data_IF_969126268902
#
_entry.id   IF_969126268902
#
_cell.length_a   1.000
_cell.length_b   1.000
_cell.length_c   1.000
_cell.angle_alpha   90.00
_cell.angle_beta   90.00
_cell.angle_gamma   90.00
#
_symmetry.space_group_name_H-M   'P 1'
#
loop_
_entity.id
_entity.type
_entity.pdbx_description
1 polymer ?
#
# COMPACT_ATOMS: atom_id res chain seq x y z
N UNK A 1 -9.51 -19.97 -26.25
CA UNK A 1 -10.63 -19.68 -25.79
C UNK A 1 -11.30 -18.00 -25.64
N UNK A 2 -10.04 -17.68 -24.89
CA UNK A 2 -10.09 -16.11 -24.73
C UNK A 2 -9.62 -14.84 -25.62
N UNK A 3 -8.58 -15.61 -26.28
CA UNK A 3 -8.17 -14.82 -27.40
C UNK A 3 -7.49 -13.82 -27.49
N UNK A 4 -7.36 -13.22 -28.92
CA UNK A 4 -6.64 -11.18 -28.65
C UNK A 4 -7.35 -10.52 -30.34
N UNK A 5 -7.36 -9.03 -29.74
CA UNK A 5 -8.39 -8.48 -30.92
C UNK A 5 -7.13 -8.15 -31.92
N UNK A 6 -7.57 -8.67 -33.19
CA UNK A 6 -6.29 -8.19 -34.03
C UNK A 6 -7.24 -7.61 -35.83
N UNK A 7 -6.22 -6.84 -36.12
CA UNK A 7 -7.41 -6.44 -37.49
C UNK A 7 -6.11 -6.03 -37.93
N UNK A 8 -6.57 -5.84 -39.72
CA UNK A 8 -5.55 -6.04 -41.01
C UNK A 8 -5.24 -4.73 -41.46
N UNK A 9 -3.92 -4.46 -42.15
CA UNK A 9 -3.75 -3.30 -42.55
C UNK A 9 -4.97 -2.29 -43.27
N UNK A 10 -5.73 -3.11 -43.44
CA UNK A 10 -7.21 -2.22 -44.48
C UNK A 10 -8.49 -1.86 -42.81
N UNK A 11 -8.34 -1.99 -42.23
CA UNK A 11 -8.67 -2.02 -40.96
C UNK A 11 -9.74 -3.18 -40.64
N UNK A 12 -9.81 -4.25 -41.30
CA UNK A 12 -10.50 -5.48 -41.42
C UNK A 12 -10.70 -6.06 -39.90
N UNK A 13 -11.92 -6.32 -39.00
CA UNK A 13 -11.17 -7.47 -38.03
C UNK A 13 -11.23 -8.99 -38.39
N UNK A 14 -9.93 -8.89 -37.98
CA UNK A 14 -9.85 -10.58 -38.48
C UNK A 14 -10.27 -11.34 -37.42
N UNK A 15 -9.79 -11.12 -36.30
CA UNK A 15 -10.22 -11.47 -35.00
C UNK A 15 -10.75 -10.56 -33.47
N UNK A 16 -11.62 -10.97 -32.70
CA UNK A 16 -11.93 -10.43 -31.87
C UNK A 16 -11.72 -11.10 -30.18
N UNK A 17 -11.48 -10.37 -29.13
CA UNK A 17 -10.96 -11.06 -27.99
C UNK A 17 -12.74 -11.55 -27.32
N UNK A 18 -12.89 -12.73 -26.94
CA UNK A 18 -14.00 -13.18 -26.59
C UNK A 18 -13.56 -13.15 -25.02
N UNK A 19 -12.92 -12.87 -24.34
CA UNK A 19 -12.84 -12.57 -22.98
C UNK A 19 -11.70 -12.18 -21.94
N UNK A 20 -11.59 -12.18 -20.83
CA UNK A 20 -10.52 -11.26 -20.19
C UNK A 20 -10.68 -11.79 -18.45
N UNK A 21 -9.19 -11.83 -18.47
CA UNK A 21 -8.69 -12.04 -17.69
C UNK A 21 -8.25 -11.40 -16.34
N UNK A 22 -9.55 -11.77 -15.11
CA UNK A 22 -9.42 -9.99 -13.78
C UNK A 22 -9.18 -11.43 -12.77
N UNK A 23 -7.42 -10.72 -12.19
CA UNK A 23 -6.41 -10.85 -11.60
C UNK A 23 -6.80 -10.27 -10.71
N UNK A 24 -7.06 -10.63 -9.21
CA UNK A 24 -7.44 -9.86 -8.27
C UNK A 24 -6.04 -10.40 -6.80
N UNK A 25 -5.39 -9.58 -6.16
CA UNK A 25 -4.76 -9.93 -4.82
C UNK A 25 -4.99 -9.10 -4.06
N UNK A 26 -5.25 -9.69 -2.75
CA UNK A 26 -5.49 -9.21 -1.28
C UNK A 26 -4.75 -8.83 -0.43
N UNK A 27 -3.15 -8.65 -1.21
CA UNK A 27 -1.99 -7.98 -0.62
C UNK A 27 -1.25 -7.22 -1.21
N UNK A 28 -1.39 -7.55 -2.72
CA UNK A 28 -0.12 -6.41 -3.26
C UNK A 28 -0.45 -6.63 -4.83
N UNK A 29 -0.50 -5.20 -5.41
CA UNK A 29 0.00 -4.91 -6.94
C UNK A 29 1.00 -5.98 -7.33
N UNK A 30 1.68 -5.87 -6.60
CA UNK A 30 3.18 -7.06 -7.52
C UNK A 30 2.95 -8.08 -7.44
N UNK A 31 2.23 -9.34 -7.15
CA UNK A 31 1.82 -10.45 -7.10
C UNK A 31 0.53 -10.22 -8.93
N UNK A 32 -0.18 -9.50 -8.76
CA UNK A 32 -1.23 -9.16 -9.98
C UNK A 32 -0.36 -8.81 -11.32
N UNK A 33 0.72 -7.80 -10.94
CA UNK A 33 1.51 -8.01 -12.14
C UNK A 33 2.43 -9.08 -12.51
N UNK A 34 2.90 -9.92 -12.13
CA UNK A 34 3.60 -10.99 -12.28
C UNK A 34 2.45 -11.61 -13.17
N UNK A 35 1.52 -11.90 -12.32
CA UNK A 35 0.43 -12.87 -13.33
C UNK A 35 0.05 -12.27 -14.65
N UNK A 36 -0.05 -11.07 -14.76
CA UNK A 36 -0.76 -10.36 -15.48
C UNK A 36 0.29 -10.43 -17.11
N UNK A 37 1.82 -10.05 -16.66
CA UNK A 37 3.25 -10.06 -17.15
C UNK A 37 2.84 -11.70 -18.35
N UNK A 38 3.29 -12.61 -17.35
CA UNK A 38 2.99 -14.07 -17.91
C UNK A 38 1.67 -14.25 -19.13
N UNK A 39 0.58 -13.87 -18.21
CA UNK A 39 -0.19 -14.49 -19.62
C UNK A 39 -0.38 -13.11 -20.93
N UNK A 40 0.20 -11.85 -20.44
CA UNK A 40 0.60 -11.09 -21.51
C UNK A 40 1.20 -11.91 -22.86
N UNK A 41 2.91 -12.17 -22.09
CA UNK A 41 4.05 -12.78 -22.50
C UNK A 41 3.50 -14.12 -23.75
N UNK A 42 2.75 -15.15 -22.44
CA UNK A 42 2.19 -16.36 -23.89
C UNK A 42 1.20 -15.72 -25.17
N UNK A 43 0.42 -14.73 -24.71
CA UNK A 43 -0.40 -13.70 -25.87
C UNK A 43 0.31 -13.83 -26.95
N UNK A 44 1.61 -12.64 -26.53
CA UNK A 44 2.35 -11.98 -27.81
C UNK A 44 3.14 -13.20 -28.05
N UNK A 45 3.32 -14.47 -27.77
CA UNK A 45 4.27 -15.24 -28.71
C UNK A 45 3.07 -16.46 -29.25
N UNK A 46 1.73 -16.47 -28.99
CA UNK A 46 0.62 -17.60 -29.63
C UNK A 46 0.52 -16.37 -30.85
N UNK A 47 0.25 -15.02 -30.60
CA UNK A 47 0.33 -14.48 -31.80
C UNK A 47 1.28 -14.19 -32.71
N UNK A 48 2.36 -14.14 -32.34
CA UNK A 48 3.87 -14.40 -33.50
C UNK A 48 3.75 -15.86 -33.86
N UNK A 49 2.48 -16.78 -33.58
CA UNK A 49 3.14 -18.22 -34.16
C UNK A 49 4.09 -19.23 -33.70
N UNK A 50 4.71 -18.78 -32.39
CA UNK A 50 5.78 -19.41 -31.49
C UNK A 50 4.87 -20.60 -30.86
N UNK A 51 5.49 -21.69 -30.74
CA UNK A 51 4.73 -23.00 -30.15
C UNK A 51 5.40 -23.01 -29.01
N UNK A 52 4.23 -22.77 -27.86
CA UNK A 52 4.60 -22.36 -26.27
C UNK A 52 4.61 -23.49 -25.42
N UNK A 53 4.11 -24.73 -26.25
CA UNK A 53 3.87 -25.82 -25.25
C UNK A 53 5.49 -26.32 -24.98
N UNK A 54 6.42 -26.13 -25.57
CA UNK A 54 7.79 -26.74 -24.91
C UNK A 54 8.75 -25.55 -24.58
N UNK A 55 7.73 -24.17 -23.94
CA UNK A 55 8.75 -23.27 -23.47
C UNK A 55 8.45 -23.36 -21.74
N UNK A 56 9.45 -23.20 -20.63
CA UNK A 56 9.39 -22.84 -19.94
C UNK A 56 8.36 -21.39 -19.35
N UNK A 57 7.12 -21.62 -19.01
CA UNK A 57 5.87 -20.40 -18.72
C UNK A 57 6.99 -18.88 -18.31
N UNK A 58 8.26 -18.94 -17.90
CA UNK A 58 8.79 -17.72 -17.25
C UNK A 58 9.71 -16.95 -18.51
N UNK A 59 10.09 -17.52 -19.36
CA UNK A 59 10.82 -17.49 -20.39
C UNK A 59 10.81 -17.49 -21.65
N UNK A 60 10.58 -16.14 -22.64
CA UNK A 60 10.87 -16.65 -24.38
C UNK A 60 12.00 -16.99 -25.52
N UNK A 61 12.18 -17.91 -26.29
CA UNK A 61 13.44 -17.98 -26.76
C UNK A 61 14.32 -16.53 -27.16
N UNK A 62 13.50 -15.38 -27.19
CA UNK A 62 14.35 -14.14 -28.08
C UNK A 62 14.47 -13.22 -26.59
N UNK A 63 16.06 -13.75 -26.01
CA UNK A 63 16.44 -12.57 -25.10
C UNK A 63 15.99 -11.24 -25.50
N UNK A 64 16.79 -10.55 -26.54
CA UNK A 64 16.21 -9.15 -26.66
C UNK A 64 14.43 -8.38 -26.70
N UNK A 65 13.95 -9.40 -26.59
CA UNK A 65 12.38 -9.30 -26.19
C UNK A 65 12.28 -9.33 -25.00
N UNK A 66 12.71 -10.62 -24.50
CA UNK A 66 12.69 -10.48 -23.01
C UNK A 66 13.27 -9.48 -22.01
N UNK A 67 14.11 -8.80 -21.85
CA UNK A 67 14.80 -7.64 -21.76
C UNK A 67 14.06 -6.66 -22.09
N UNK A 68 13.22 -6.34 -23.08
CA UNK A 68 12.75 -5.45 -23.37
C UNK A 68 11.32 -5.31 -22.39
N UNK A 69 10.59 -6.76 -22.78
CA UNK A 69 8.85 -6.91 -22.20
C UNK A 69 9.17 -6.70 -20.69
N UNK A 70 10.54 -7.66 -20.24
CA UNK A 70 10.48 -7.03 -18.50
C UNK A 70 10.82 -6.01 -18.00
N UNK A 71 11.48 -4.96 -18.82
CA UNK A 71 11.48 -3.75 -18.47
C UNK A 71 9.95 -2.79 -18.43
N UNK A 72 9.52 -3.01 -19.93
CA UNK A 72 8.34 -2.97 -20.05
C UNK A 72 7.45 -3.12 -18.85
N UNK A 73 6.65 -4.19 -18.63
CA UNK A 73 6.14 -4.75 -17.49
C UNK A 73 6.82 -4.25 -16.02
N UNK A 74 8.00 -4.21 -15.74
CA UNK A 74 8.53 -3.17 -14.80
C UNK A 74 7.98 -2.13 -14.31
N UNK A 75 8.68 -1.27 -15.56
CA UNK A 75 8.02 0.45 -16.27
C UNK A 75 5.74 0.52 -15.46
N UNK A 76 5.09 -0.31 -16.08
CA UNK A 76 4.18 -0.44 -15.99
C UNK A 76 3.62 -0.64 -14.30
N UNK A 77 4.10 -1.24 -13.81
CA UNK A 77 4.51 -1.94 -12.31
C UNK A 77 4.41 -0.58 -11.62
N UNK A 78 5.54 0.26 -11.82
CA UNK A 78 5.94 1.81 -10.82
C UNK A 78 4.62 2.52 -11.17
N UNK A 79 4.40 2.61 -12.59
CA UNK A 79 3.42 3.54 -12.69
C UNK A 79 1.92 3.24 -12.06
N UNK A 80 1.49 2.07 -11.71
CA UNK A 80 0.12 1.76 -11.10
C UNK A 80 0.72 1.85 -9.57
N UNK A 81 1.55 1.70 -9.29
CA UNK A 81 1.93 1.42 -7.88
C UNK A 81 1.61 3.22 -7.46
N UNK A 82 2.61 3.81 -8.12
CA UNK A 82 2.61 5.16 -8.11
C UNK A 82 0.90 5.84 -7.60
N UNK A 83 0.10 5.38 -8.41
CA UNK A 83 -1.05 5.76 -8.27
C UNK A 83 -1.91 4.87 -7.65
N UNK A 84 -1.78 3.69 -7.00
CA UNK A 84 -2.50 2.69 -6.00
C UNK A 84 -1.45 3.45 -4.62
N UNK A 85 -0.34 2.92 -4.18
CA UNK A 85 -0.07 3.42 -3.24
C UNK A 85 1.26 4.81 -2.91
N UNK A 86 1.09 5.51 -3.90
CA UNK A 86 2.35 6.62 -3.63
C UNK A 86 3.58 6.34 -3.69
N UNK A 87 3.82 5.34 -4.19
CA UNK A 87 5.33 4.80 -4.28
C UNK A 87 5.70 3.98 -5.57
N UNK A 88 6.86 4.05 -6.11
CA UNK A 88 6.79 2.89 -6.62
C UNK A 88 7.10 1.83 -6.28
N UNK A 89 6.31 0.40 -7.23
CA UNK A 89 6.61 -1.02 -6.93
C UNK A 89 7.85 -1.41 -6.43
N UNK A 90 6.61 -2.25 -5.10
CA UNK A 90 8.15 -3.23 -4.72
C UNK A 90 8.81 -4.25 -5.62
N UNK A 91 10.25 -4.80 -5.37
CA UNK A 91 10.45 -5.60 -6.17
C UNK A 91 10.93 -5.40 -7.55
N UNK A 92 11.14 -3.90 -7.80
CA UNK A 92 11.29 -3.89 -9.03
C UNK A 92 12.48 -4.79 -10.02
N UNK A 93 13.56 -4.93 -9.04
CA UNK A 93 15.06 -5.30 -9.23
C UNK A 93 14.91 -6.91 -9.72
N UNK A 94 13.90 -7.52 -9.23
CA UNK A 94 13.45 -8.58 -9.37
C UNK A 94 12.28 -8.82 -10.48
N UNK A 95 11.62 -8.16 -10.84
CA UNK A 95 11.08 -8.02 -12.15
C UNK A 95 12.04 -8.02 -13.38
N UNK A 96 13.09 -7.30 -13.16
CA UNK A 96 14.17 -6.39 -14.32
C UNK A 96 15.06 -7.22 -14.37
N UNK A 97 15.50 -8.43 -13.61
CA UNK A 97 16.59 -8.84 -13.29
C UNK A 97 16.96 -10.56 -13.29
N UNK A 98 15.38 -10.59 -12.46
CA UNK A 98 15.54 -12.11 -12.12
C UNK A 98 16.05 -12.51 -10.63
N UNK A 99 16.96 -11.30 -10.02
CA UNK A 99 17.34 -11.81 -8.94
C UNK A 99 17.12 -10.38 -8.05
N UNK A 100 17.64 -10.93 -6.51
CA UNK A 100 17.65 -9.57 -5.77
C UNK A 100 19.01 -8.95 -4.96
N UNK A 101 18.75 -7.66 -5.39
CA UNK A 101 20.10 -6.92 -5.22
C UNK A 101 19.82 -6.00 -4.10
N UNK A 102 20.98 -5.80 -3.35
CA UNK A 102 21.07 -5.25 -2.15
C UNK A 102 20.93 -3.63 -1.60
N UNK A 103 20.96 -3.06 -2.82
CA UNK A 103 20.66 -1.68 -3.55
C UNK A 103 18.85 -2.10 -3.58
N UNK A 104 18.23 -3.03 -4.28
CA UNK A 104 16.65 -3.19 -4.44
C UNK A 104 16.22 -3.41 -3.07
N UNK A 105 17.08 -4.05 -2.37
CA UNK A 105 15.95 -4.07 -1.05
C UNK A 105 16.59 -3.43 -0.17
N UNK A 106 17.30 -2.46 -0.06
CA UNK A 106 17.16 -1.26 0.82
C UNK A 106 16.07 -0.09 0.11
N UNK A 107 16.07 -0.01 -1.08
CA UNK A 107 15.15 1.07 -2.08
C UNK A 107 13.74 0.33 -1.49
N UNK A 108 12.95 -0.68 -1.29
CA UNK A 108 12.43 -1.36 -0.95
C UNK A 108 11.77 -1.40 0.70
N UNK A 109 12.75 -1.11 1.26
CA UNK A 109 12.80 -1.25 2.35
C UNK A 109 11.91 0.70 2.94
N UNK A 110 12.67 1.68 2.28
CA UNK A 110 12.58 2.83 2.10
C UNK A 110 10.87 3.12 1.33
N UNK A 111 10.61 2.19 0.45
CA UNK A 111 9.05 2.75 -0.23
C UNK A 111 8.37 1.79 0.80
N UNK A 112 8.78 0.88 1.88
CA UNK A 112 7.51 -0.21 2.04
C UNK A 112 7.33 1.02 3.47
N UNK A 113 8.05 1.58 4.41
CA UNK A 113 8.09 2.73 5.10
C UNK A 113 7.34 4.06 4.78
N UNK A 114 7.23 4.73 3.22
CA UNK A 114 6.59 5.18 2.83
C UNK A 114 5.54 4.69 2.44
N UNK A 115 5.08 3.75 2.49
CA UNK A 115 3.95 3.13 2.11
C UNK A 115 3.06 2.84 3.16
N UNK A 116 3.56 2.57 3.95
CA UNK A 116 3.56 2.29 5.60
C UNK A 116 2.64 3.58 5.91
N UNK A 117 3.10 4.63 5.84
CA UNK A 117 2.95 6.24 6.02
C UNK A 117 1.82 6.76 5.38
N UNK A 118 1.60 6.64 3.86
CA UNK A 118 0.30 7.46 3.49
C UNK A 118 -0.46 5.86 3.31
N UNK A 119 -0.56 4.94 3.76
CA UNK A 119 -1.50 4.30 3.82
C UNK A 119 -2.61 4.40 5.18
N UNK A 120 -1.55 4.80 6.12
CA UNK A 120 -2.36 4.83 7.32
C UNK A 120 -2.61 6.10 7.48
N UNK A 121 -1.75 7.52 6.86
CA UNK A 121 -2.20 8.60 7.28
C UNK A 121 -2.86 9.72 5.94
N UNK A 122 -2.45 9.40 4.94
CA UNK A 122 -3.20 9.66 3.67
C UNK A 122 -4.36 9.32 2.67
N UNK A 123 -4.50 7.88 2.76
CA UNK A 123 -4.88 6.91 2.15
C UNK A 123 -6.63 7.01 2.34
N UNK A 124 -7.18 7.31 3.47
CA UNK A 124 -8.51 8.05 3.44
C UNK A 124 -9.02 9.15 2.87
N UNK A 125 -8.17 10.17 3.22
CA UNK A 125 -8.60 11.61 1.94
C UNK A 125 -8.28 11.47 0.78
N UNK A 126 -7.49 10.30 -0.03
CA UNK A 126 -8.09 9.97 -1.06
C UNK A 126 -8.60 8.89 -1.65
N UNK A 127 -8.97 8.42 -0.49
CA UNK A 127 -10.84 7.38 -0.89
C UNK A 127 -11.74 8.50 -1.75
N UNK A 128 -11.83 9.71 -0.01
CA UNK A 128 -12.98 10.13 -0.36
C UNK A 128 -13.17 11.33 -1.40
N UNK A 129 -11.59 11.56 -2.01
CA UNK A 129 -11.47 12.07 -3.28
C UNK A 129 -12.18 11.25 -4.49
N UNK A 130 -11.58 10.10 -4.58
CA UNK A 130 -12.41 9.28 -5.45
C UNK A 130 -13.91 8.94 -5.54
N UNK A 131 -13.92 9.20 -3.91
CA UNK A 131 -15.71 8.82 -3.90
C UNK A 131 -16.57 9.87 -4.22
N UNK A 132 -16.07 11.31 -4.33
CA UNK A 132 -16.68 12.63 -4.71
C UNK A 132 -17.17 12.39 -6.55
N UNK A 133 -15.16 12.34 -6.97
CA UNK A 133 -15.34 12.20 -8.29
C UNK A 133 -15.72 11.35 -9.35
N UNK A 134 -16.23 9.86 -8.63
CA UNK A 134 -16.83 9.08 -8.88
C UNK A 134 -18.72 9.29 -8.97
N UNK A 135 -18.22 10.37 -8.11
CA UNK A 135 -20.16 10.41 -7.32
C UNK A 135 -20.48 9.62 -6.61
N UNK A 136 -20.41 8.68 -6.31
CA UNK A 136 -20.53 8.04 -4.96
C UNK A 136 -21.38 8.80 -3.57
N UNK A 137 -20.72 9.92 -3.66
CA UNK A 137 -21.48 10.82 -2.48
C UNK A 137 -21.71 12.06 -3.10
N UNK A 138 -23.03 12.41 -2.11
CA UNK A 138 -23.55 13.72 -2.59
C UNK A 138 -23.94 14.62 -1.66
N UNK A 139 -22.84 15.93 -1.70
CA UNK A 139 -23.00 16.90 -0.73
C UNK A 139 -24.35 17.32 -0.42
N UNK A 140 -25.06 17.80 0.82
CA UNK A 140 -25.76 18.09 1.34
C UNK A 140 -25.48 19.65 2.01
N UNK A 141 -25.97 20.51 1.65
CA UNK A 141 -25.81 21.76 2.21
C UNK A 141 -25.92 21.88 3.60
N UNK A 142 -26.99 21.04 4.12
CA UNK A 142 -27.85 20.69 5.54
C UNK A 142 -27.01 20.16 6.25
N UNK A 143 -26.13 19.14 5.89
CA UNK A 143 -25.26 18.24 6.75
C UNK A 143 -23.95 18.70 6.73
N UNK A 144 -23.13 19.07 8.38
CA UNK A 144 -21.76 19.36 8.66
C UNK A 144 -20.43 18.66 7.38
N UNK A 145 -19.78 19.08 7.23
CA UNK A 145 -18.54 18.83 6.39
C UNK A 145 -17.96 17.80 7.26
N UNK A 146 -17.55 16.57 6.47
CA UNK A 146 -17.75 14.78 7.17
C UNK A 146 -15.94 15.33 6.98
N UNK A 147 -15.42 16.33 6.58
CA UNK A 147 -13.89 16.42 6.97
C UNK A 147 -13.79 16.56 8.51
N UNK A 148 -13.14 15.88 9.00
CA UNK A 148 -12.52 16.48 10.72
C UNK A 148 -11.42 16.93 10.35
N UNK A 149 -10.81 17.98 11.59
CA UNK A 149 -9.40 18.36 11.65
C UNK A 149 -8.88 17.34 12.54
N UNK A 150 -9.29 16.25 12.68
CA UNK A 150 -8.41 15.04 13.31
C UNK A 150 -8.17 14.51 12.01
N UNK A 151 -8.82 13.96 11.33
CA UNK A 151 -8.76 12.86 10.08
C UNK A 151 -7.85 13.58 9.28
N UNK A 152 -8.28 15.10 8.92
CA UNK A 152 -6.82 15.20 7.95
C UNK A 152 -5.45 15.50 8.66
N UNK A 153 -5.25 15.18 9.74
CA UNK A 153 -4.20 15.28 10.24
C UNK A 153 -3.56 14.66 11.87
N UNK A 154 -4.13 13.37 11.35
CA UNK A 154 -4.21 11.74 12.12
C UNK A 154 -2.78 11.24 12.61
N UNK A 155 -1.55 11.97 11.58
CA UNK A 155 -0.10 11.84 12.04
C UNK A 155 0.56 12.89 13.38
N UNK A 156 -0.28 14.09 12.90
CA UNK A 156 -0.48 14.79 14.05
C UNK A 156 -0.59 15.00 15.36
N UNK A 157 -2.07 14.14 15.40
CA UNK A 157 -2.31 14.36 16.66
C UNK A 157 -1.62 13.24 16.99
N UNK A 158 -1.51 11.63 16.43
CA UNK A 158 -0.60 10.34 16.97
C UNK A 158 0.91 10.95 17.93
N UNK A 159 1.38 11.99 17.13
CA UNK A 159 2.62 12.32 17.59
C UNK A 159 2.47 13.23 18.67
N UNK A 160 1.13 13.87 18.85
CA UNK A 160 0.54 14.85 19.94
C UNK A 160 0.42 14.02 21.39
N UNK A 161 -0.13 13.38 20.92
CA UNK A 161 -0.38 12.26 22.30
C UNK A 161 0.36 11.72 22.68
N UNK A 162 1.67 10.75 21.83
CA UNK A 162 3.14 10.63 21.72
C UNK A 162 3.68 11.44 22.97
N UNK A 163 3.52 12.66 22.34
CA UNK A 163 4.45 13.61 23.52
C UNK A 163 3.78 13.66 24.90
N UNK A 164 2.66 13.52 24.86
CA UNK A 164 1.96 14.03 25.88
C UNK A 164 2.09 13.03 27.00
N UNK A 165 1.85 11.28 26.43
CA UNK A 165 2.08 10.72 27.29
C UNK A 165 4.47 10.52 27.66
N UNK A 166 5.25 10.77 27.00
CA UNK A 166 6.49 10.83 26.90
C UNK A 166 6.39 12.49 28.41
N UNK A 167 5.92 13.24 28.16
CA UNK A 167 6.09 13.60 29.29
C UNK A 167 5.69 13.61 30.48
N UNK A 168 4.33 12.67 30.09
CA UNK A 168 3.83 12.41 31.33
C UNK A 168 4.49 11.26 32.63
N UNK A 169 4.82 10.34 31.17
CA UNK A 169 6.33 9.53 31.90
C UNK A 169 7.69 10.22 32.72
N UNK A 170 7.98 11.04 31.72
CA UNK A 170 8.73 11.82 32.40
C UNK A 170 8.99 12.62 34.13
N UNK A 171 7.62 13.13 34.06
CA UNK A 171 7.36 14.27 35.06
C UNK A 171 6.68 12.73 36.37
N UNK A 172 6.13 12.10 35.73
CA UNK A 172 6.25 10.58 37.16
C UNK A 172 7.49 10.27 37.41
N UNK A 173 8.57 9.90 36.34
CA UNK A 173 9.70 9.82 36.68
C UNK A 173 10.25 10.70 38.06
N UNK A 174 10.25 12.37 37.44
CA UNK A 174 10.49 13.20 38.16
C UNK A 174 10.27 13.40 39.51
N UNK A 175 8.86 12.84 39.99
CA UNK A 175 8.67 12.98 41.15
C UNK A 175 8.75 11.88 41.95
N UNK A 176 8.70 10.59 41.59
CA UNK A 176 8.96 9.16 42.28
C UNK A 176 10.74 9.54 42.78
N UNK A 177 11.68 10.09 41.97
CA UNK A 177 12.78 10.40 42.51
C UNK A 177 13.47 11.77 42.84
N UNK A 178 12.41 12.37 43.92
CA UNK A 178 12.77 14.13 44.78
C UNK A 178 14.10 13.72 45.26
N UNK A 179 14.70 12.99 45.77
CA UNK A 179 16.00 12.79 46.42
C UNK A 179 16.71 12.78 45.60
N UNK A 180 16.96 12.44 44.67
CA UNK A 180 18.08 12.34 43.39
C UNK A 180 18.50 13.55 42.54
N UNK A 181 19.36 13.30 42.13
CA UNK A 181 19.89 14.90 41.13
C UNK A 181 19.47 14.78 40.32
N UNK A 182 18.80 16.28 40.07
CA UNK A 182 18.13 16.56 38.66
C UNK A 182 18.86 15.58 37.41
N UNK A 183 20.05 15.71 37.14
CA UNK A 183 20.79 15.01 36.04
C UNK A 183 20.33 13.25 35.95
N UNK A 184 20.31 13.07 37.52
CA UNK A 184 20.15 11.38 37.26
C UNK A 184 18.45 11.25 36.86
N UNK A 185 17.69 12.33 37.40
CA UNK A 185 16.12 12.16 37.20
C UNK A 185 15.82 12.43 35.76
N UNK A 186 16.40 13.28 35.52
CA UNK A 186 15.83 13.24 33.71
C UNK A 186 15.96 12.35 32.62
N UNK A 187 17.76 12.11 32.92
CA UNK A 187 18.23 11.02 32.14
C UNK A 187 16.99 9.54 32.25
N UNK A 188 16.82 9.27 33.93
CA UNK A 188 15.59 7.81 33.96
C UNK A 188 14.23 8.31 33.79
N UNK A 189 13.87 9.73 33.10
CA UNK A 189 12.10 10.03 32.98
C UNK A 189 12.55 9.63 31.09
N UNK A 190 13.51 10.26 30.78
CA UNK A 190 14.17 9.81 29.18
C UNK A 190 14.12 8.39 28.93
N UNK A 191 14.99 8.13 30.02
CA UNK A 191 15.18 5.74 29.20
C UNK A 191 13.72 5.79 29.63
N UNK A 192 12.59 5.91 30.44
CA UNK A 192 11.41 5.82 30.81
C UNK A 192 10.42 5.57 29.84
N UNK A 193 10.47 7.04 29.75
CA UNK A 193 9.68 7.26 28.18
C UNK A 193 10.03 6.81 27.19
N UNK A 194 11.36 5.99 26.40
CA UNK A 194 11.73 5.59 25.29
C UNK A 194 11.41 4.44 25.16
N UNK A 195 11.49 3.37 26.44
CA UNK A 195 11.12 2.17 27.07
C UNK A 195 9.31 2.07 27.10
N UNK A 196 8.66 3.06 27.51
CA UNK A 196 6.89 2.94 27.86
C UNK A 196 6.71 3.21 26.04
N UNK A 197 7.22 3.96 25.50
CA UNK A 197 6.63 4.45 23.82
C UNK A 197 7.27 3.56 23.15
N UNK A 198 8.16 2.60 23.41
CA UNK A 198 8.83 1.61 22.54
C UNK A 198 7.48 -0.14 22.68
N UNK A 199 7.42 0.06 23.97
CA UNK A 199 6.93 -1.23 24.21
C UNK A 199 5.28 -0.88 23.86
N UNK A 200 4.78 0.21 24.24
CA UNK A 200 3.51 0.75 23.14
C UNK A 200 3.54 0.70 21.67
N UNK A 201 4.26 1.03 21.14
CA UNK A 201 4.79 0.34 19.55
C UNK A 201 4.56 -0.78 19.24
N UNK A 202 5.15 -1.89 19.98
CA UNK A 202 5.10 -2.98 19.46
C UNK A 202 4.31 -3.63 20.19
N UNK A 203 2.91 -3.00 21.32
CA UNK A 203 1.93 -3.63 21.45
C UNK A 203 1.08 -3.03 20.06
N UNK A 204 0.87 -2.11 19.83
CA UNK A 204 0.25 -1.62 18.71
C UNK A 204 0.69 -1.93 17.66
N UNK A 205 1.29 -2.70 17.24
CA UNK A 205 2.03 -3.40 16.03
C UNK A 205 1.85 -4.66 16.23
N UNK A 206 1.65 -5.78 17.52
CA UNK A 206 1.43 -6.73 17.70
C UNK A 206 -0.27 -7.07 17.48
N UNK A 207 0.06 -8.27 16.83
CA UNK A 207 -1.44 -8.98 16.08
C UNK A 207 -2.39 -9.45 17.42
N UNK A 208 -3.40 -8.66 17.89
CA UNK A 208 -4.24 -8.89 19.05
C UNK A 208 -5.13 -7.48 19.69
N UNK A 209 -5.87 -7.18 21.00
CA UNK A 209 -6.24 -6.38 21.58
C UNK A 209 -6.49 -5.43 21.04
N UNK A 210 -4.64 -5.04 20.68
CA UNK A 210 -4.07 -3.12 21.01
C UNK A 210 -3.99 -2.78 19.27
N UNK A 211 -4.46 -3.53 18.35
CA UNK A 211 -4.91 -3.34 16.81
C UNK A 211 -6.29 -2.21 16.86
N UNK A 212 -7.15 -2.23 18.26
CA UNK A 212 -8.19 -1.60 17.87
C UNK A 212 -7.96 0.04 18.57
N UNK A 213 -7.40 -0.05 19.15
CA UNK A 213 -6.32 1.71 19.27
C UNK A 213 -5.47 2.10 18.18
N UNK A 214 -4.62 0.92 17.59
CA UNK A 214 -4.02 1.68 16.39
C UNK A 214 -5.16 2.19 15.08
N UNK A 215 -6.24 1.99 15.64
CA UNK A 215 -7.12 2.46 14.68
C UNK A 215 -8.02 3.60 14.73
N UNK A 216 -7.65 4.65 15.51
CA UNK A 216 -7.62 5.71 16.17
C UNK A 216 -6.80 6.62 15.63
N UNK A 217 -5.65 5.99 15.57
CA UNK A 217 -4.09 7.11 15.31
C UNK A 217 -4.29 6.97 13.57
N UNK A 218 -5.02 6.51 12.89
CA UNK A 218 -5.22 6.46 11.62
C UNK A 218 -5.90 7.45 10.52
N UNK A 219 -5.87 7.93 9.86
CA UNK A 219 -6.52 8.50 8.39
C UNK A 219 -7.92 7.45 7.75
N UNK A 220 -8.91 7.48 8.39
CA UNK A 220 -10.12 6.68 7.64
C UNK A 220 -10.55 7.81 6.52
N UNK A 221 -11.64 6.87 5.73
CA UNK A 221 -12.38 7.56 4.64
C UNK A 221 -13.92 8.13 5.40
N UNK A 222 -14.38 9.28 5.23
CA UNK A 222 -15.26 9.94 5.78
C UNK A 222 -16.42 9.39 5.29
N UNK A 223 -16.16 9.58 3.65
CA UNK A 223 -17.76 9.39 2.95
C UNK A 223 -18.22 7.82 2.64
N UNK A 224 -16.92 7.05 2.72
CA UNK A 224 -16.93 5.63 2.31
C UNK A 224 -17.04 5.42 3.52
N UNK A 225 -18.60 4.33 3.79
CA UNK A 225 -19.25 3.53 4.97
C UNK A 225 -18.70 2.06 4.87
N UNK A 226 -17.05 2.08 4.78
CA UNK A 226 -16.39 0.92 4.94
C UNK A 226 -17.18 0.11 5.58
N UNK A 227 -18.28 -0.98 5.58
CA UNK A 227 -18.37 -2.12 6.03
C UNK A 227 -17.67 -3.28 6.31
N UNK A 228 -17.03 -2.81 6.71
CA UNK A 228 -16.21 -3.76 7.78
C UNK A 228 -16.69 -3.50 9.20
N UNK A 229 -17.34 -2.76 9.39
CA UNK A 229 -18.16 -2.52 10.65
C UNK A 229 -19.30 -2.03 10.42
N UNK A 230 -20.22 -2.88 9.84
CA UNK A 230 -21.32 -3.09 10.29
C UNK A 230 -22.11 -4.35 9.54
N UNK A 231 -22.10 -5.47 10.37
CA UNK A 231 -23.18 -6.42 9.44
C UNK A 231 -24.34 -5.39 9.99
N UNK A 232 -25.08 -6.02 8.89
CA UNK A 232 -26.91 -5.16 8.77
C UNK A 232 -27.49 -6.31 9.89
N UNK A 233 -27.84 -5.79 10.81
CA UNK A 233 -28.67 -6.57 11.85
C UNK A 233 -29.45 -7.62 10.92
N UNK A 234 -29.48 -8.63 10.97
CA UNK A 234 -30.73 -9.42 10.70
C UNK A 234 -31.92 -9.38 11.92
N UNK A 235 -32.95 -8.63 11.47
CA UNK A 235 -34.22 -8.56 11.67
C UNK A 235 -34.76 -7.30 11.39
#
# INVERSE_FOLDING_TARGET
KYDWFEVDTDGRVLKKQKGVFRVNCMDNLDRTNVVMSLVARRCVLLFLGIDTTSLEWLDSPFPAFESFFKNTWADNADAVSIMYAGTGALKTDFTRTGRRTIAGALQDGINSVTRYYLNNFSDGIRQDAFDLFVGNFTADRRTDSPFTVQQQNSFVFMLTEAVGLAAIIAGVSLSLHWSDDVTVRVRDGLVAAAVGLSLLAYLLLKKGSFRSVGRHCVCKPAFCSTGYIRRPETK
#
